data_IF_553361979059
#
_entry.id   IF_553361979059
#
_cell.length_a   1.000
_cell.length_b   1.000
_cell.length_c   1.000
_cell.angle_alpha   90.00
_cell.angle_beta   90.00
_cell.angle_gamma   90.00
#
_symmetry.space_group_name_H-M   'P 1'
#
loop_
_entity.id
_entity.type
_entity.pdbx_description
1 polymer ?
#
# COMPACT_ATOMS: atom_id res chain seq x y z
N UNK A 1 3.83 -30.41 22.36
CA UNK A 1 3.50 -29.26 22.54
C UNK A 1 4.58 -29.25 21.19
N UNK A 2 4.70 -28.38 19.79
CA UNK A 2 3.18 -27.51 19.38
C UNK A 2 3.72 -27.64 18.32
N UNK A 3 1.60 -27.80 17.74
CA UNK A 3 0.99 -27.34 15.93
C UNK A 3 2.13 -27.57 14.62
N UNK A 4 1.11 -28.14 13.93
CA UNK A 4 1.67 -28.76 12.44
C UNK A 4 0.76 -27.77 11.61
N UNK A 5 1.74 -26.93 11.25
CA UNK A 5 0.96 -25.54 10.23
C UNK A 5 0.47 -26.44 8.98
N UNK A 6 -1.16 -26.25 8.87
CA UNK A 6 -1.65 -27.05 7.88
C UNK A 6 -1.57 -25.90 6.73
N UNK A 7 -0.84 -26.00 5.55
CA UNK A 7 -1.32 -24.83 4.11
C UNK A 7 -2.45 -24.57 3.96
N UNK A 8 -3.22 -23.98 4.00
CA UNK A 8 -4.39 -23.56 3.55
C UNK A 8 -3.81 -22.23 3.17
N UNK A 9 -3.82 -22.00 1.87
CA UNK A 9 -3.76 -20.71 1.13
C UNK A 9 -2.76 -19.43 2.04
N UNK A 10 -1.47 -19.80 1.25
CA UNK A 10 -0.62 -19.18 2.52
C UNK A 10 -0.40 -17.57 2.06
N UNK A 11 -1.31 -17.12 2.59
CA UNK A 11 -0.90 -15.28 2.27
C UNK A 11 0.13 -15.52 3.24
N UNK A 12 1.71 -14.79 2.98
CA UNK A 12 2.66 -15.00 3.67
C UNK A 12 2.98 -13.33 4.44
N UNK A 13 2.64 -13.33 4.85
CA UNK A 13 2.32 -12.28 5.94
C UNK A 13 4.25 -11.16 5.69
N UNK A 14 3.98 -10.67 4.65
CA UNK A 14 5.41 -9.84 4.56
C UNK A 14 5.26 -9.04 5.92
N UNK A 15 6.50 -8.95 6.52
CA UNK A 15 6.55 -8.27 7.80
C UNK A 15 5.89 -6.69 7.59
N UNK A 16 5.23 -6.32 8.44
CA UNK A 16 4.25 -5.17 8.35
C UNK A 16 5.64 -3.91 7.88
N UNK A 17 6.63 -4.17 8.42
CA UNK A 17 7.76 -2.86 7.92
C UNK A 17 8.30 -3.10 6.15
N UNK A 18 8.55 -4.62 5.77
CA UNK A 18 8.62 -4.74 4.50
C UNK A 18 7.30 -4.45 3.69
N UNK A 19 6.62 -4.86 3.79
CA UNK A 19 5.22 -4.41 3.16
C UNK A 19 5.28 -2.46 3.01
N UNK A 20 5.35 -1.57 4.11
CA UNK A 20 5.37 -0.63 4.10
C UNK A 20 7.07 0.02 2.94
N UNK A 21 7.75 -0.52 3.12
CA UNK A 21 9.01 -0.28 2.31
C UNK A 21 8.82 -0.81 0.52
N UNK A 22 8.33 -1.57 0.54
CA UNK A 22 7.26 -1.71 -0.60
C UNK A 22 6.88 -0.78 -0.89
N UNK A 23 5.35 -0.30 -0.44
CA UNK A 23 4.41 0.78 -0.79
C UNK A 23 5.28 2.52 -0.88
N UNK A 24 6.13 2.35 -0.20
CA UNK A 24 6.73 3.63 -0.25
C UNK A 24 8.00 3.37 -1.24
N UNK A 25 8.15 2.69 -2.10
CA UNK A 25 8.62 3.16 -3.23
C UNK A 25 8.26 2.87 -4.26
N UNK A 26 6.80 2.18 -4.33
CA UNK A 26 5.47 2.57 -5.30
C UNK A 26 5.30 4.00 -5.15
N UNK A 27 4.93 4.07 -4.20
CA UNK A 27 4.60 5.70 -3.76
C UNK A 27 5.83 6.73 -4.51
N UNK A 28 6.42 6.57 -4.59
CA UNK A 28 8.03 7.50 -4.78
C UNK A 28 8.00 7.11 -6.29
N UNK A 29 8.12 5.93 -6.63
CA UNK A 29 7.98 5.73 -8.19
C UNK A 29 6.32 6.45 -9.13
N UNK A 30 5.56 5.97 -8.49
CA UNK A 30 4.66 6.54 -9.35
C UNK A 30 4.45 7.98 -9.24
N UNK A 31 4.23 8.67 -7.93
CA UNK A 31 3.86 9.87 -7.79
C UNK A 31 4.90 10.76 -7.10
N UNK A 32 5.71 10.22 -6.62
CA UNK A 32 7.07 11.10 -6.81
C UNK A 32 7.14 11.22 -4.87
N UNK A 33 6.41 10.69 -4.19
CA UNK A 33 5.98 11.17 -2.89
C UNK A 33 6.18 9.79 -2.10
N UNK A 34 6.76 10.33 -0.67
CA UNK A 34 6.94 9.25 0.15
C UNK A 34 5.48 8.16 0.24
N UNK A 35 5.47 7.49 0.42
CA UNK A 35 4.25 6.35 1.04
C UNK A 35 3.44 6.69 2.42
N UNK A 36 4.39 7.06 2.96
CA UNK A 36 3.69 7.93 4.34
C UNK A 36 3.07 9.35 3.90
N UNK A 37 3.45 9.86 2.80
CA UNK A 37 2.74 11.10 2.21
C UNK A 37 1.77 11.45 1.77
N UNK A 38 1.73 9.85 1.30
CA UNK A 38 0.45 9.79 0.27
C UNK A 38 -0.85 9.11 1.50
N UNK A 39 -0.19 8.46 2.27
CA UNK A 39 -1.21 8.42 3.02
C UNK A 39 -1.28 8.93 4.11
N UNK A 40 -1.07 10.14 4.83
CA UNK A 40 -1.07 11.15 4.99
C UNK A 40 -2.56 12.00 3.92
N UNK A 41 -2.04 12.18 2.83
CA UNK A 41 -3.32 12.80 2.03
C UNK A 41 -4.25 12.23 1.68
N UNK A 42 -4.52 10.93 1.71
CA UNK A 42 -5.61 9.55 1.52
C UNK A 42 -6.04 10.05 2.66
N UNK A 43 -5.64 9.87 3.73
CA UNK A 43 -6.41 9.80 5.20
C UNK A 43 -7.09 11.43 5.45
N UNK A 44 -6.43 12.17 4.95
CA UNK A 44 -7.15 13.50 4.89
C UNK A 44 -7.82 14.06 3.51
N UNK A 45 -8.11 12.36 3.26
CA UNK A 45 -9.39 12.74 2.02
C UNK A 45 -8.62 13.72 1.02
N UNK A 46 -7.34 14.12 0.37
CA UNK A 46 -7.62 14.99 -0.81
C UNK A 46 -7.59 14.41 -1.91
N UNK A 47 -7.84 13.06 -1.82
CA UNK A 47 -7.84 11.96 -3.28
C UNK A 47 -9.48 11.60 -3.35
N UNK A 48 -9.98 12.27 -1.75
CA UNK A 48 -11.72 12.01 -1.95
C UNK A 48 -12.32 13.38 -3.36
N UNK A 49 -12.99 12.50 -4.23
CA UNK A 49 -13.97 13.40 -5.11
C UNK A 49 -13.32 13.33 -6.47
N UNK A 50 -11.76 13.30 -6.36
CA UNK A 50 -10.71 13.28 -7.67
C UNK A 50 -10.88 12.27 -8.42
N UNK A 51 -11.01 12.35 -9.73
CA UNK A 51 -10.68 11.12 -10.54
C UNK A 51 -9.21 10.41 -10.41
N UNK A 52 -9.54 9.36 -10.26
CA UNK A 52 -7.94 8.44 -10.17
C UNK A 52 -7.22 8.44 -11.34
N UNK A 53 -7.91 8.64 -12.68
CA UNK A 53 -7.15 8.86 -13.70
C UNK A 53 -7.08 10.22 -14.15
N UNK A 54 -7.00 11.14 -13.45
CA UNK A 54 -6.47 12.03 -12.75
C UNK A 54 -5.30 12.31 -13.10
N UNK A 55 -5.12 11.91 -11.70
CA UNK A 55 -3.73 11.61 -11.02
C UNK A 55 -3.46 10.63 -11.47
N UNK A 56 -1.60 10.39 -12.20
CA UNK A 56 -0.94 9.76 -12.50
C UNK A 56 -0.31 8.70 -11.62
N UNK A 57 -0.44 7.60 -11.38
CA UNK A 57 0.19 6.37 -10.86
C UNK A 57 -0.59 6.77 -9.21
N UNK A 58 -2.22 7.65 -9.19
CA UNK A 58 -2.77 6.83 -7.71
C UNK A 58 -3.69 6.15 -8.11
N UNK A 59 -4.04 5.25 -8.78
CA UNK A 59 -4.63 4.35 -8.94
C UNK A 59 -3.68 2.86 -8.48
N UNK A 60 -2.29 3.06 -9.23
CA UNK A 60 -1.64 1.82 -8.75
C UNK A 60 -1.16 2.08 -7.51
N UNK A 61 -0.87 3.24 -6.56
CA UNK A 61 -0.63 3.33 -5.01
C UNK A 61 -1.79 3.01 -4.78
N UNK A 62 -3.20 3.37 -4.76
CA UNK A 62 -4.05 3.18 -3.96
C UNK A 62 -4.53 1.50 -4.36
N UNK A 63 -4.23 0.71 -5.24
CA UNK A 63 -4.19 -0.25 -5.75
C UNK A 63 -3.20 -1.25 -4.21
N UNK A 64 -2.14 -0.50 -3.63
CA UNK A 64 -1.33 -1.28 -3.00
C UNK A 64 -1.59 -0.53 -1.68
N UNK A 65 -2.78 0.06 -1.26
CA UNK A 65 -2.98 0.56 0.13
C UNK A 65 -3.40 -0.94 0.87
N UNK A 66 -3.89 -2.23 0.38
CA UNK A 66 -3.48 -3.18 1.18
C UNK A 66 -2.04 -3.97 1.52
N UNK A 67 -1.34 -3.09 1.14
CA UNK A 67 0.29 -3.56 1.91
C UNK A 67 0.64 -2.48 2.47
N UNK A 68 0.13 -1.57 2.40
CA UNK A 68 0.64 -0.29 3.89
C UNK A 68 0.09 -0.73 4.96
N UNK A 69 -0.94 -1.31 5.09
CA UNK A 69 -1.76 -1.86 6.73
C UNK A 69 -1.62 -3.36 7.15
#
# INVERSE_FOLDING_TARGET
MLTKTESTGGVSYVDSRESADLFDRIARKYMGISGAEFLARWDAGEFEGMSWDEIPGLAEVATALPFAR
#
